data_IF_016988388190
#
_entry.id   IF_016988388190
#
_cell.length_a   1.000
_cell.length_b   1.000
_cell.length_c   1.000
_cell.angle_alpha   90.00
_cell.angle_beta   90.00
_cell.angle_gamma   90.00
#
_symmetry.space_group_name_H-M   'P 1'
#
loop_
_entity.id
_entity.type
_entity.pdbx_description
1 polymer ?
#
# COMPACT_ATOMS: atom_id res chain seq x y z
N UNK A 1 13.67 -0.35 18.13
CA UNK A 1 12.87 -0.42 16.68
C UNK A 1 13.83 -0.67 15.34
N UNK A 2 14.12 0.54 14.72
CA UNK A 2 14.55 0.63 13.58
C UNK A 2 15.70 0.18 13.67
N UNK A 3 16.76 0.38 14.45
CA UNK A 3 18.04 -0.52 14.36
C UNK A 3 17.82 -2.36 14.49
N UNK A 4 17.12 -2.48 14.74
CA UNK A 4 16.86 -3.92 14.95
C UNK A 4 16.09 -4.28 13.44
N UNK A 5 15.65 -3.56 12.60
CA UNK A 5 14.80 -3.39 11.45
C UNK A 5 16.00 -4.05 10.37
N UNK A 6 16.69 -2.78 10.75
CA UNK A 6 17.92 -3.01 9.78
C UNK A 6 19.34 -4.04 9.94
N UNK A 7 18.98 -4.37 11.22
CA UNK A 7 20.11 -5.70 11.22
C UNK A 7 19.70 -6.73 10.48
N UNK A 8 18.13 -7.33 10.97
CA UNK A 8 17.45 -8.45 10.21
C UNK A 8 17.70 -8.62 8.44
N UNK A 9 17.32 -6.79 7.93
CA UNK A 9 17.24 -6.83 6.74
C UNK A 9 18.45 -6.83 6.33
N UNK A 10 19.68 -6.69 6.58
CA UNK A 10 21.24 -6.98 6.37
C UNK A 10 21.50 -8.20 6.59
N UNK A 11 20.88 -8.94 7.77
CA UNK A 11 21.08 -10.63 7.35
C UNK A 11 20.52 -11.49 6.41
N UNK A 12 19.33 -10.79 6.02
CA UNK A 12 18.87 -11.14 4.89
C UNK A 12 19.52 -11.23 3.82
N UNK A 13 20.00 -9.93 3.45
CA UNK A 13 20.76 -9.68 2.14
C UNK A 13 21.98 -10.58 2.29
N UNK A 14 22.94 -11.04 3.42
CA UNK A 14 24.06 -11.62 3.41
C UNK A 14 23.64 -13.15 3.27
N UNK A 15 23.05 -13.17 3.32
CA UNK A 15 22.38 -14.96 3.01
C UNK A 15 21.93 -15.23 1.59
N UNK A 16 22.21 -16.64 1.56
CA UNK A 16 21.51 -16.90 -0.06
C UNK A 16 19.91 -17.73 0.10
N UNK A 17 19.41 -16.30 -0.69
CA UNK A 17 18.06 -16.22 -0.92
C UNK A 17 17.66 -16.46 -2.04
N UNK A 18 16.40 -17.01 -2.24
CA UNK A 18 15.18 -17.74 -3.55
C UNK A 18 14.86 -15.99 -3.21
N UNK A 19 14.83 -15.60 -4.68
CA UNK A 19 13.85 -14.45 -5.08
C UNK A 19 12.30 -15.55 -5.87
N UNK A 20 11.03 -15.18 -5.20
CA UNK A 20 10.21 -15.26 -6.09
C UNK A 20 9.53 -13.98 -6.49
N UNK A 21 8.75 -13.80 -7.71
CA UNK A 21 8.22 -12.33 -8.11
C UNK A 21 6.93 -13.25 -8.57
N UNK A 22 6.05 -12.25 -7.91
CA UNK A 22 4.68 -12.41 -8.08
C UNK A 22 4.06 -11.01 -8.71
N UNK A 23 3.06 -11.29 -9.75
CA UNK A 23 2.32 -10.21 -10.56
C UNK A 23 0.70 -10.21 -9.63
N UNK A 24 0.45 -9.11 -8.93
CA UNK A 24 -1.10 -9.47 -8.75
C UNK A 24 -1.77 -8.13 -9.26
N UNK A 25 -2.99 -8.75 -9.94
CA UNK A 25 -4.04 -7.97 -10.51
C UNK A 25 -5.19 -7.46 -9.60
N UNK A 26 -5.98 -6.56 -10.38
CA UNK A 26 -7.41 -6.21 -9.66
C UNK A 26 -7.88 -6.77 -8.92
N UNK A 27 -8.01 -8.20 -9.02
CA UNK A 27 -8.88 -9.42 -8.40
C UNK A 27 -8.00 -9.89 -7.71
N UNK A 28 -7.12 -9.73 -7.24
CA UNK A 28 -6.07 -10.94 -6.66
C UNK A 28 -5.96 -12.08 -6.79
N UNK A 29 -5.70 -12.25 -8.77
CA UNK A 29 -5.17 -13.40 -9.23
C UNK A 29 -3.72 -12.65 -9.07
N UNK A 30 -2.98 -14.00 -8.95
CA UNK A 30 -1.49 -14.17 -8.87
C UNK A 30 -1.17 -14.46 -9.98
N UNK A 31 -0.14 -14.32 -10.67
CA UNK A 31 0.95 -14.80 -12.30
C UNK A 31 2.54 -14.64 -11.60
N UNK A 32 2.83 -15.97 -11.63
CA UNK A 32 4.40 -16.26 -11.44
C UNK A 32 5.69 -16.12 -12.42
N UNK A 33 5.82 -15.04 -13.03
CA UNK A 33 6.91 -15.24 -14.21
C UNK A 33 8.25 -16.34 -14.01
N UNK A 34 8.74 -16.63 -14.54
CA UNK A 34 10.02 -17.33 -14.64
C UNK A 34 11.11 -16.70 -14.55
N UNK A 35 11.90 -16.48 -13.59
CA UNK A 35 13.21 -15.51 -13.17
C UNK A 35 14.04 -16.56 -13.43
N UNK A 36 15.68 -16.26 -14.23
CA UNK A 36 16.65 -16.57 -14.04
C UNK A 36 17.51 -16.44 -12.97
N UNK A 37 17.90 -17.46 -12.13
CA UNK A 37 18.42 -17.50 -10.95
C UNK A 37 19.68 -17.17 -10.48
N UNK A 38 20.18 -16.17 -11.95
CA UNK A 38 21.69 -15.48 -11.73
C UNK A 38 21.22 -13.88 -11.31
N UNK A 39 20.00 -13.51 -11.49
CA UNK A 39 19.00 -12.01 -11.24
C UNK A 39 18.91 -11.97 -9.87
N UNK A 40 18.94 -13.26 -9.17
CA UNK A 40 18.18 -12.94 -7.67
C UNK A 40 19.02 -11.82 -6.43
N UNK A 41 20.53 -12.66 -6.53
CA UNK A 41 21.05 -11.96 -5.58
C UNK A 41 21.24 -10.24 -6.06
N UNK A 42 21.36 -9.42 -7.25
CA UNK A 42 21.45 -8.35 -7.87
C UNK A 42 20.00 -7.90 -7.30
N UNK A 43 18.69 -8.14 -7.44
CA UNK A 43 17.69 -7.42 -7.06
C UNK A 43 17.58 -7.89 -5.75
N UNK A 44 17.98 -9.00 -5.00
CA UNK A 44 17.35 -8.48 -3.01
C UNK A 44 18.54 -7.97 -2.88
N UNK A 45 19.44 -7.48 -2.91
CA UNK A 45 20.74 -6.45 -2.10
C UNK A 45 20.41 -5.47 -3.07
N UNK A 46 19.47 -4.87 -3.92
CA UNK A 46 18.84 -3.48 -4.50
C UNK A 46 17.92 -3.17 -3.42
N UNK A 47 16.94 -3.81 -3.97
CA UNK A 47 15.52 -3.38 -2.71
C UNK A 47 16.03 -3.56 -1.03
N UNK A 48 16.71 -4.51 -0.63
CA UNK A 48 17.25 -4.19 0.24
C UNK A 48 18.14 -3.25 0.90
N UNK A 49 18.95 -2.81 0.29
CA UNK A 49 19.28 -1.52 0.30
C UNK A 49 18.85 -0.41 0.12
N UNK A 50 17.74 -0.34 -0.46
CA UNK A 50 17.09 0.86 -0.50
C UNK A 50 16.23 1.18 0.52
N UNK A 51 15.80 0.12 0.60
CA UNK A 51 14.58 -0.36 2.06
C UNK A 51 15.99 0.94 3.41
N UNK A 52 16.92 0.07 3.65
CA UNK A 52 17.71 0.24 4.83
C UNK A 52 18.06 1.91 4.36
N UNK A 53 18.73 2.08 3.29
CA UNK A 53 18.87 3.95 3.05
C UNK A 53 17.35 4.62 3.23
N UNK A 54 16.43 4.23 3.04
CA UNK A 54 15.57 5.07 2.76
C UNK A 54 15.21 4.76 5.13
N UNK A 55 15.11 4.23 5.49
CA UNK A 55 14.95 3.58 7.04
C UNK A 55 16.30 4.39 7.87
N UNK A 56 17.45 4.92 7.17
CA UNK A 56 18.52 6.06 7.68
C UNK A 56 17.45 7.65 7.53
N UNK A 57 16.87 7.19 6.92
CA UNK A 57 16.00 9.21 7.11
C UNK A 57 14.68 9.07 7.65
N UNK A 58 14.37 8.06 8.39
CA UNK A 58 13.39 8.06 9.61
C UNK A 58 13.30 8.11 11.11
N UNK A 59 12.98 9.11 11.53
CA UNK A 59 13.27 8.91 12.93
C UNK A 59 13.11 8.21 13.97
N UNK A 60 11.28 7.76 13.56
CA UNK A 60 10.61 7.15 14.00
C UNK A 60 10.03 6.02 13.23
N UNK A 61 9.62 4.65 14.08
CA UNK A 61 7.72 4.43 13.16
C UNK A 61 6.96 4.07 14.07
N UNK A 62 5.89 4.55 13.77
CA UNK A 62 4.76 4.66 14.64
C UNK A 62 4.01 3.25 14.37
N UNK A 63 3.11 3.21 15.30
CA UNK A 63 2.14 1.97 14.62
C UNK A 63 0.81 2.57 14.02
N UNK A 64 0.54 1.80 13.09
CA UNK A 64 -0.35 2.65 11.71
C UNK A 64 -2.00 2.29 11.91
N UNK A 65 -2.23 3.92 12.03
CA UNK A 65 -3.40 4.05 12.55
C UNK A 65 -4.48 3.96 11.08
N UNK A 66 -5.29 3.20 10.98
CA UNK A 66 -5.84 3.36 9.38
C UNK A 66 -6.72 4.93 9.28
N UNK A 67 -6.99 5.47 10.92
CA UNK A 67 -7.90 7.04 10.96
C UNK A 67 -6.44 7.86 10.94
N UNK A 68 -5.57 7.70 11.06
CA UNK A 68 -4.38 8.59 11.32
C UNK A 68 -4.39 9.50 10.23
N UNK A 69 -3.50 10.86 10.40
CA UNK A 69 -3.07 11.64 9.66
C UNK A 69 -1.76 11.20 8.81
N UNK A 70 -1.45 11.51 7.19
CA UNK A 70 -0.57 11.23 6.38
C UNK A 70 1.06 11.43 6.73
N UNK A 71 1.45 11.28 7.86
CA UNK A 71 2.46 12.14 8.35
C UNK A 71 3.77 12.32 7.48
N UNK A 72 3.41 11.13 6.70
CA UNK A 72 4.63 10.92 5.69
C UNK A 72 6.19 10.27 6.14
N UNK A 73 5.80 9.22 7.81
CA UNK A 73 6.90 8.51 8.15
C UNK A 73 6.41 6.80 8.08
N UNK A 74 7.46 6.08 8.92
CA UNK A 74 7.13 4.82 8.01
C UNK A 74 5.97 4.47 9.22
N UNK A 75 4.75 3.70 9.03
CA UNK A 75 4.38 3.35 10.24
C UNK A 75 4.48 1.74 9.97
N UNK A 76 3.81 1.07 10.86
CA UNK A 76 3.71 -0.28 11.14
C UNK A 76 2.33 -1.28 11.50
N UNK A 77 2.32 -2.16 11.58
CA UNK A 77 1.09 -2.64 11.92
C UNK A 77 1.72 -4.41 11.89
N UNK A 78 0.57 -4.77 12.74
CA UNK A 78 0.68 -6.48 12.67
C UNK A 78 -0.04 -7.03 11.97
N UNK A 79 0.33 -8.17 11.02
CA UNK A 79 -0.34 -9.16 10.21
C UNK A 79 -1.49 -9.45 11.30
N UNK A 80 -0.92 -9.93 12.42
CA UNK A 80 -2.35 -10.95 12.67
C UNK A 80 -3.99 -10.00 12.87
N UNK A 81 -4.77 -10.66 12.07
CA UNK A 81 -6.04 -9.99 11.53
C UNK A 81 -6.25 -8.97 10.58
N UNK A 82 -5.18 -8.66 9.97
CA UNK A 82 -5.25 -8.33 8.75
C UNK A 82 -5.49 -9.21 7.41
N UNK A 83 -7.30 -9.58 6.71
CA UNK A 83 -7.52 -10.62 6.36
C UNK A 83 -7.03 -10.66 4.89
N UNK A 84 -7.17 -8.92 4.34
CA UNK A 84 -6.77 -9.14 2.96
C UNK A 84 -5.13 -9.52 2.68
N UNK A 85 -4.34 -9.50 3.54
CA UNK A 85 -2.90 -9.79 3.45
C UNK A 85 -2.68 -11.01 3.46
N UNK A 86 -3.31 -11.71 4.48
CA UNK A 86 -3.86 -12.89 4.86
C UNK A 86 -4.09 -14.11 3.84
N UNK A 87 -5.04 -13.25 3.07
CA UNK A 87 -5.48 -14.05 1.67
C UNK A 87 -4.56 -14.05 0.76
N UNK A 88 -3.66 -13.04 0.48
CA UNK A 88 -2.73 -13.08 -0.53
C UNK A 88 -1.50 -14.14 -0.28
N UNK A 89 -1.12 -13.68 1.23
CA UNK A 89 0.13 -14.54 1.72
C UNK A 89 -0.21 -16.11 1.82
N UNK A 90 -1.72 -16.48 1.99
CA UNK A 90 -1.64 -18.16 1.21
C UNK A 90 -2.50 -18.69 0.65
N UNK A 91 -2.44 -17.66 -0.63
CA UNK A 91 -2.33 -17.92 -1.99
C UNK A 91 -0.78 -18.58 -2.69
N UNK A 92 0.29 -17.50 -2.14
CA UNK A 92 1.36 -17.63 -2.34
C UNK A 92 2.23 -18.80 -1.50
N UNK A 93 1.76 -19.39 -0.46
CA UNK A 93 1.82 -20.48 0.09
C UNK A 93 1.43 -21.97 -0.53
N UNK A 94 0.23 -21.86 -0.98
CA UNK A 94 -0.65 -23.09 -1.34
C UNK A 94 0.25 -22.98 -2.94
N UNK A 95 0.86 -22.21 -3.50
CA UNK A 95 1.11 -21.76 -4.89
C UNK A 95 0.04 -22.13 -5.75
N UNK A 96 -0.83 -20.82 -5.24
CA UNK A 96 -2.35 -20.92 -6.16
C UNK A 96 -2.28 -19.57 -7.12
N UNK A 97 -1.49 -19.82 -8.06
CA UNK A 97 -1.23 -19.14 -8.76
C UNK A 97 -0.97 -19.66 -10.24
N UNK A 98 -0.83 -18.45 -11.51
CA UNK A 98 -1.36 -18.79 -12.71
C UNK A 98 0.42 -18.48 -13.45
N UNK A 99 0.33 -19.34 -14.15
CA UNK A 99 1.59 -19.18 -15.59
C UNK A 99 1.51 -17.94 -16.42
N UNK A 100 2.07 -16.99 -16.36
CA UNK A 100 2.11 -15.83 -16.86
C UNK A 100 2.69 -16.56 -18.43
N UNK A 101 1.59 -16.23 -19.57
CA UNK A 101 1.74 -16.73 -20.73
C UNK A 101 1.95 -15.27 -21.47
N UNK A 102 2.86 -15.30 -22.78
CA UNK A 102 3.14 -13.95 -23.30
C UNK A 102 1.95 -13.91 -24.91
N UNK A 103 1.05 -14.69 -24.46
CA UNK A 103 -0.21 -14.62 -25.75
C UNK A 103 -1.17 -13.38 -25.57
N UNK A 104 -0.67 -12.60 -24.07
CA UNK A 104 -1.88 -11.56 -23.94
C UNK A 104 -1.13 -10.51 -22.89
N UNK A 105 -0.28 -9.64 -22.92
CA UNK A 105 0.75 -9.32 -22.02
C UNK A 105 -0.49 -7.78 -21.98
N UNK A 106 -0.60 -7.48 -23.56
CA UNK A 106 -1.57 -5.81 -22.86
C UNK A 106 -2.43 -6.19 -22.33
N UNK A 107 -3.49 -7.07 -22.27
CA UNK A 107 -4.64 -6.85 -21.50
C UNK A 107 -4.21 -7.71 -19.74
N UNK A 108 -3.17 -8.20 -19.59
CA UNK A 108 -2.53 -8.51 -18.31
C UNK A 108 -1.60 -7.08 -17.99
N UNK A 109 -0.98 -6.30 -18.47
CA UNK A 109 -0.63 -5.35 -17.69
C UNK A 109 -1.96 -4.31 -17.27
N UNK A 110 -3.30 -4.13 -18.12
CA UNK A 110 -4.33 -3.12 -17.82
C UNK A 110 -4.72 -3.86 -16.49
N UNK A 111 -4.93 -4.54 -16.26
CA UNK A 111 -5.11 -5.73 -14.82
C UNK A 111 -4.45 -5.19 -13.66
N UNK A 112 -2.97 -5.59 -13.63
CA UNK A 112 -1.81 -5.24 -12.43
C UNK A 112 -2.57 -4.17 -12.07
N UNK A 113 -2.39 -4.74 -10.64
CA UNK A 113 -2.06 -3.32 -9.05
C UNK A 113 -0.81 -3.71 -8.58
N UNK A 114 -0.33 -4.62 -8.92
CA UNK A 114 1.43 -4.60 -7.93
C UNK A 114 1.92 -5.89 -7.92
N UNK A 115 3.19 -5.81 -7.73
CA UNK A 115 4.37 -6.51 -7.69
C UNK A 115 4.59 -7.16 -6.19
N UNK A 116 4.91 -8.72 -5.95
CA UNK A 116 4.82 -8.95 -4.89
C UNK A 116 7.07 -9.34 -5.20
N UNK A 117 7.49 -9.28 -3.98
CA UNK A 117 9.18 -9.95 -4.50
C UNK A 117 9.06 -10.56 -3.26
N UNK A 118 8.96 -11.93 -3.16
CA UNK A 118 9.02 -12.91 -1.83
C UNK A 118 10.87 -13.02 -2.11
N UNK A 119 11.71 -12.88 -0.80
CA UNK A 119 12.95 -13.17 -0.37
C UNK A 119 13.25 -14.25 0.61
N UNK A 120 13.65 -15.42 0.18
CA UNK A 120 13.24 -16.41 1.11
C UNK A 120 11.93 -16.55 1.95
N UNK A 121 11.41 -17.10 2.79
CA UNK A 121 10.11 -17.35 3.67
C UNK A 121 10.20 -16.34 4.30
N UNK A 122 10.37 -15.37 4.78
CA UNK A 122 10.52 -14.48 5.51
C UNK A 122 10.21 -12.84 5.41
N UNK A 123 10.38 -12.62 4.64
CA UNK A 123 10.49 -11.11 3.89
C UNK A 123 9.84 -10.93 2.53
N UNK A 124 8.80 -10.34 2.80
CA UNK A 124 7.66 -10.07 1.25
C UNK A 124 8.28 -8.49 1.22
N UNK A 125 8.25 -8.13 0.21
CA UNK A 125 7.92 -6.37 -0.55
C UNK A 125 7.46 -6.52 -1.17
N UNK A 126 6.12 -5.95 -1.52
CA UNK A 126 5.25 -5.00 -2.45
C UNK A 126 5.11 -3.62 -2.91
N UNK A 127 5.02 -3.46 -4.14
CA UNK A 127 5.42 -2.56 -5.06
C UNK A 127 4.00 -2.33 -5.42
N UNK A 128 3.69 -1.39 -5.37
CA UNK A 128 2.15 -1.02 -6.28
C UNK A 128 2.50 -0.77 -8.03
N UNK A 129 1.77 -1.39 -8.87
CA UNK A 129 2.03 -1.15 -10.07
C UNK A 129 2.06 -0.01 -10.95
N UNK A 130 2.53 1.39 -11.59
CA UNK A 130 2.28 2.13 -11.83
C UNK A 130 2.58 2.03 -13.57
N UNK A 131 1.72 2.45 -14.34
CA UNK A 131 1.91 2.07 -15.94
C UNK A 131 3.30 2.68 -16.32
N UNK A 132 4.10 3.48 -16.01
CA UNK A 132 5.46 4.03 -16.53
C UNK A 132 6.48 2.94 -16.38
N UNK A 133 6.22 1.75 -16.01
CA UNK A 133 7.05 0.68 -15.28
C UNK A 133 6.98 -0.64 -16.55
N UNK A 134 6.13 -0.33 -17.77
CA UNK A 134 5.90 -0.56 -18.67
C UNK A 134 6.25 0.44 -19.84
N UNK A 135 7.81 0.04 -20.75
CA UNK A 135 8.45 0.59 -21.99
C UNK A 135 7.67 0.24 -22.89
N UNK A 136 6.83 0.38 -23.46
CA UNK A 136 6.33 0.43 -24.75
C UNK A 136 5.94 1.10 -26.00
N UNK A 137 6.20 0.95 -27.12
CA UNK A 137 5.69 2.32 -28.05
C UNK A 137 6.70 3.69 -28.32
N UNK A 138 8.29 3.24 -27.22
CA UNK A 138 9.40 4.16 -27.13
C UNK A 138 10.30 3.73 -27.72
N UNK A 139 11.04 4.29 -28.29
CA UNK A 139 12.54 3.95 -29.01
C UNK A 139 13.96 3.96 -27.68
N UNK A 140 13.79 2.88 -27.04
CA UNK A 140 14.45 2.76 -25.86
C UNK A 140 16.19 2.33 -26.78
N UNK A 141 16.87 3.07 -26.69
CA UNK A 141 18.32 2.64 -26.90
C UNK A 141 19.43 2.25 -25.58
N UNK A 142 19.90 1.12 -25.99
CA UNK A 142 20.49 0.70 -24.81
C UNK A 142 22.22 0.78 -25.35
N UNK A 143 22.69 1.44 -24.26
CA UNK A 143 24.97 1.41 -24.53
C UNK A 143 25.35 0.49 -24.25
N UNK A 144 25.14 -0.81 -25.36
CA UNK A 144 26.16 -2.45 -25.05
C UNK A 144 27.25 -1.94 -26.48
N UNK A 145 28.28 -1.15 -25.80
CA UNK A 145 29.75 -1.25 -26.66
C UNK A 145 29.45 -0.87 -28.16
N UNK A 146 29.20 0.19 -27.94
CA UNK A 146 28.80 1.39 -29.85
C UNK A 146 28.55 0.20 -30.90
N UNK A 147 27.42 0.39 -31.63
CA UNK A 147 26.35 1.65 -31.65
C UNK A 147 25.85 1.21 -30.66
N UNK A 148 24.83 2.18 -30.56
CA UNK A 148 23.18 2.62 -29.30
C UNK A 148 22.63 1.54 -30.54
N UNK A 149 21.99 0.62 -29.78
CA UNK A 149 20.92 -0.52 -30.58
C UNK A 149 19.49 -0.35 -29.36
N UNK A 150 18.99 -0.37 -30.71
CA UNK A 150 17.04 -0.10 -30.55
C UNK A 150 16.64 -1.60 -29.68
N UNK A 151 15.94 -1.46 -28.48
CA UNK A 151 15.36 -2.39 -27.74
C UNK A 151 14.04 -2.60 -28.28
N UNK A 152 13.48 -3.57 -28.88
CA UNK A 152 12.33 -3.79 -29.60
C UNK A 152 11.25 -4.96 -29.09
N UNK A 153 11.81 -5.22 -27.94
CA UNK A 153 11.45 -6.10 -27.04
C UNK A 153 10.33 -5.42 -25.97
N UNK A 154 9.30 -5.35 -25.90
CA UNK A 154 8.55 -5.10 -23.84
C UNK A 154 9.48 -5.23 -23.11
N UNK A 155 9.67 -3.79 -22.27
CA UNK A 155 10.85 -4.27 -21.04
C UNK A 155 9.82 -4.37 -19.91
N UNK A 156 9.97 -4.82 -19.25
CA UNK A 156 9.13 -4.64 -17.54
C UNK A 156 10.80 -3.82 -16.43
N UNK A 157 10.36 -2.75 -15.94
CA UNK A 157 10.85 -2.22 -14.97
C UNK A 157 10.84 -2.72 -13.73
N UNK A 158 11.73 -3.13 -12.78
CA UNK A 158 11.49 -3.59 -10.84
C UNK A 158 12.59 -2.28 -10.63
N UNK A 159 11.53 -1.59 -10.38
CA UNK A 159 13.03 0.02 -9.82
C UNK A 159 12.98 -0.44 -7.85
N UNK A 160 13.60 0.17 -7.43
CA UNK A 160 13.98 -0.46 -6.14
C UNK A 160 13.18 0.06 -4.91
N UNK A 161 12.20 0.91 -5.50
CA UNK A 161 10.98 1.19 -4.23
C UNK A 161 10.14 0.41 -3.83
N UNK A 162 10.57 0.72 -2.59
CA UNK A 162 9.32 -0.28 -1.81
C UNK A 162 8.00 0.14 -1.26
N UNK A 163 7.02 0.01 -1.76
CA UNK A 163 6.06 0.37 -1.17
C UNK A 163 5.68 0.46 0.15
N UNK A 164 5.88 -1.34 0.60
CA UNK A 164 5.46 -1.53 1.99
C UNK A 164 5.85 -2.73 1.78
N UNK A 165 6.15 -3.40 3.19
CA UNK A 165 6.95 -4.84 2.77
C UNK A 165 6.75 -5.66 4.58
N UNK A 166 6.52 -6.72 4.27
CA UNK A 166 6.55 -7.51 5.55
C UNK A 166 7.87 -8.26 5.97
N UNK A 167 7.83 -8.34 7.87
CA UNK A 167 9.18 -8.98 7.57
C UNK A 167 8.73 -9.34 9.30
N UNK A 168 8.73 -10.49 9.66
CA UNK A 168 8.34 -11.47 10.89
C UNK A 168 7.02 -11.15 11.08
N UNK A 169 6.32 -10.89 12.14
CA UNK A 169 5.07 -10.39 12.50
C UNK A 169 4.59 -8.64 11.75
N UNK A 170 5.26 -8.32 11.05
CA UNK A 170 4.77 -6.68 10.92
C UNK A 170 5.07 -6.71 9.81
N UNK A 171 4.09 -5.93 9.28
CA UNK A 171 4.60 -5.03 7.78
C UNK A 171 4.19 -3.61 8.05
N UNK A 172 5.58 -3.11 7.39
CA UNK A 172 6.67 -1.97 7.21
C UNK A 172 5.82 -1.45 5.98
N UNK A 173 5.13 -0.14 6.42
CA UNK A 173 4.76 1.06 5.75
C UNK A 173 5.02 2.35 5.56
N UNK A 174 5.70 2.16 3.86
CA UNK A 174 6.72 3.03 3.60
C UNK A 174 5.84 4.45 2.90
N UNK A 175 4.93 3.85 1.83
CA UNK A 175 3.77 4.15 1.34
C UNK A 175 2.28 4.51 1.57
N UNK A 176 1.37 4.90 2.34
CA UNK A 176 0.09 4.32 2.94
C UNK A 176 -0.99 4.62 1.68
N UNK A 177 -0.91 5.58 0.65
CA UNK A 177 -1.35 5.65 -0.34
C UNK A 177 -1.61 4.62 -0.83
N UNK A 178 0.12 3.87 -1.29
CA UNK A 178 0.30 3.06 -1.91
C UNK A 178 -0.70 1.53 -1.27
N UNK A 179 -0.38 1.43 -0.05
CA UNK A 179 -0.58 0.10 0.84
C UNK A 179 -2.16 0.32 1.00
N UNK A 180 -2.90 1.10 0.94
CA UNK A 180 -4.19 1.32 0.99
C UNK A 180 -4.93 1.00 -0.46
N UNK A 181 -4.35 1.95 -1.26
CA UNK A 181 -4.61 0.91 -2.97
C UNK A 181 -4.18 -0.15 -3.26
N UNK A 182 -3.27 -0.96 -2.71
CA UNK A 182 -3.20 -2.46 -3.16
C UNK A 182 -4.45 -2.87 -2.07
N UNK A 183 -4.61 -3.13 -1.18
CA UNK A 183 -5.38 -4.11 0.01
C UNK A 183 -7.00 -3.25 -0.10
N UNK A 184 -7.08 -2.62 -1.54
CA UNK A 184 -8.24 -2.15 -1.64
C UNK A 184 -9.52 -0.97 -0.20
N UNK A 185 -8.60 -0.50 0.68
CA UNK A 185 -9.08 -0.17 1.85
C UNK A 185 -10.00 0.33 2.09
N UNK A 186 -10.06 1.16 0.65
CA UNK A 186 -11.12 2.50 0.83
C UNK A 186 -12.93 2.27 1.13
N UNK A 187 -13.28 0.93 0.75
CA UNK A 187 -14.35 0.59 0.98
C UNK A 187 -14.56 -0.10 2.71
N UNK A 188 -13.59 -0.61 3.24
CA UNK A 188 -13.40 -0.71 4.95
C UNK A 188 -14.04 0.91 5.37
N UNK A 189 -13.05 1.83 4.62
CA UNK A 189 -13.72 3.33 5.16
C UNK A 189 -15.23 3.41 5.12
N UNK A 190 -15.73 3.27 4.28
CA UNK A 190 -17.10 3.29 4.02
C UNK A 190 -17.89 2.43 4.90
N UNK A 191 -17.50 1.81 4.86
CA UNK A 191 -18.03 0.48 5.83
C UNK A 191 -18.09 1.17 7.53
N UNK A 192 -16.77 1.43 7.51
CA UNK A 192 -16.94 1.67 9.27
C UNK A 192 -17.93 3.22 9.76
N UNK A 193 -18.01 3.99 8.54
CA UNK A 193 -18.40 5.48 8.94
C UNK A 193 -20.15 5.42 8.58
N UNK A 194 -20.28 3.98 7.82
CA UNK A 194 -21.82 3.86 7.77
C UNK A 194 -22.39 2.80 9.30
N UNK A 195 -21.20 1.97 9.85
CA UNK A 195 -21.44 1.46 10.95
C UNK A 195 -21.97 2.73 12.28
N UNK A 196 -21.03 3.44 12.12
CA UNK A 196 -20.82 5.10 12.76
C UNK A 196 -22.18 5.75 12.60
N UNK A 197 -22.94 5.67 11.50
CA UNK A 197 -23.73 6.52 11.48
C UNK A 197 -24.50 7.64 12.44
N UNK A 198 -25.01 5.82 13.08
CA UNK A 198 -25.84 6.57 14.59
C UNK A 198 -25.14 7.40 15.35
N UNK A 199 -24.07 7.43 15.36
CA UNK A 199 -22.90 8.68 16.65
C UNK A 199 -23.36 9.94 16.01
N UNK A 200 -23.51 9.86 14.76
CA UNK A 200 -24.03 11.47 13.83
C UNK A 200 -25.15 11.66 13.59
N UNK A 201 -25.77 10.35 14.03
CA UNK A 201 -27.54 10.93 13.94
C UNK A 201 -27.99 11.87 15.56
N UNK A 202 -27.05 10.91 16.61
CA UNK A 202 -27.27 11.43 17.89
C UNK A 202 -27.03 13.28 18.35
N UNK A 203 -25.99 12.94 17.34
CA UNK A 203 -25.43 14.96 17.32
C UNK A 203 -26.81 15.91 16.96
N UNK A 204 -27.31 15.58 16.23
CA UNK A 204 -28.57 16.39 15.57
C UNK A 204 -28.31 17.69 15.01
N UNK A 205 -26.62 17.60 14.60
CA UNK A 205 -25.78 18.82 14.00
C UNK A 205 -26.59 18.82 12.49
N UNK A 206 -26.21 17.72 11.61
CA UNK A 206 -26.67 17.22 10.37
C UNK A 206 -27.88 16.58 10.36
N UNK A 207 -28.82 17.43 9.22
CA UNK A 207 -29.72 17.44 8.85
C UNK A 207 -30.06 16.01 8.13
N UNK A 208 -29.23 16.36 7.17
CA UNK A 208 -29.47 14.56 6.06
C UNK A 208 -27.95 14.46 6.53
N UNK A 209 -27.50 12.96 7.40
CA UNK A 209 -26.82 12.59 7.52
C UNK A 209 -26.09 11.41 6.63
N UNK A 210 -27.26 10.91 5.75
CA UNK A 210 -26.94 10.21 4.87
C UNK A 210 -26.47 10.67 3.32
N UNK A 211 -27.06 11.64 3.01
CA UNK A 211 -26.23 12.72 2.13
C UNK A 211 -24.70 13.49 2.42
N UNK A 212 -24.63 13.80 3.82
CA UNK A 212 -23.01 13.90 4.48
C UNK A 212 -22.10 13.10 4.30
N UNK A 213 -22.74 11.69 4.71
CA UNK A 213 -22.16 10.52 4.58
C UNK A 213 -21.15 10.10 2.79
N UNK A 214 -22.46 10.31 2.05
CA UNK A 214 -21.68 10.52 0.81
C UNK A 214 -21.23 11.41 -0.24
N UNK A 215 -21.50 12.87 0.39
CA UNK A 215 -20.50 13.40 0.18
C UNK A 215 -19.02 13.30 0.34
N UNK A 216 -19.08 13.25 2.27
CA UNK A 216 -17.74 12.73 2.83
C UNK A 216 -16.75 11.73 1.74
N UNK A 217 -17.85 10.71 1.63
CA UNK A 217 -17.05 9.82 1.14
C UNK A 217 -16.62 9.74 -0.52
N UNK A 218 -17.39 11.15 -1.07
CA UNK A 218 -17.09 11.36 -2.70
C UNK A 218 -15.49 11.15 -2.90
N UNK A 219 -14.84 11.68 -1.03
CA UNK A 219 -13.25 12.33 -1.80
C UNK A 219 -12.54 11.39 -0.57
N UNK A 220 -11.62 10.38 -0.68
CA UNK A 220 -11.03 9.40 -0.03
C UNK A 220 -10.26 11.03 1.22
N UNK A 221 -9.94 11.71 1.13
CA UNK A 221 -9.53 12.58 1.86
C UNK A 221 -10.46 12.77 3.42
N UNK A 222 -11.18 13.42 2.53
CA UNK A 222 -12.86 13.61 3.09
C UNK A 222 -13.17 12.75 4.15
N UNK A 223 -13.27 11.12 3.56
CA UNK A 223 -13.58 9.87 4.30
C UNK A 223 -12.57 9.76 5.40
N UNK A 224 -11.41 9.87 5.47
CA UNK A 224 -10.15 9.66 6.47
C UNK A 224 -10.56 11.18 7.06
N UNK A 225 -10.65 11.84 7.39
CA UNK A 225 -10.86 12.91 8.10
C UNK A 225 -12.33 12.79 8.87
N UNK A 226 -13.23 12.27 8.29
CA UNK A 226 -14.49 11.76 9.40
C UNK A 226 -14.78 10.18 9.64
N UNK A 227 -13.75 9.39 9.53
CA UNK A 227 -13.50 8.10 10.30
C UNK A 227 -12.63 8.84 11.45
N UNK A 228 -11.56 9.94 11.11
CA UNK A 228 -10.52 9.67 12.10
C UNK A 228 -11.41 10.66 13.49
N UNK A 229 -12.10 11.61 12.87
CA UNK A 229 -13.01 12.34 14.16
C UNK A 229 -14.03 11.21 14.48
N UNK A 230 -14.81 10.70 14.33
CA UNK A 230 -15.72 9.69 14.95
C UNK A 230 -14.69 8.33 15.97
N UNK A 231 -13.59 8.45 15.24
CA UNK A 231 -13.04 7.48 16.25
C UNK A 231 -12.06 8.33 17.51
N UNK A 232 -12.05 9.55 16.98
CA UNK A 232 -11.06 10.09 17.88
C UNK A 232 -12.21 10.62 19.13
N UNK A 233 -11.05 10.83 20.31
CA UNK A 233 -12.04 11.78 21.79
C UNK A 233 -12.38 13.18 21.13
N UNK A 234 -11.90 13.77 20.30
CA UNK A 234 -13.07 14.99 19.94
C UNK A 234 -14.32 15.25 19.23
N UNK A 235 -14.80 13.63 18.93
CA UNK A 235 -15.80 13.46 18.68
C UNK A 235 -16.72 13.30 19.71
N UNK A 236 -16.11 12.81 21.07
CA UNK A 236 -16.99 12.60 22.61
C UNK A 236 -16.71 13.94 22.94
N UNK A 237 -15.85 15.10 22.86
CA UNK A 237 -16.11 16.39 22.81
C UNK A 237 -17.24 17.45 22.32
N UNK A 238 -16.95 16.97 20.95
CA UNK A 238 -18.35 18.10 20.21
C UNK A 238 -19.56 16.95 21.05
N UNK A 239 -19.69 16.14 21.80
CA UNK A 239 -21.21 15.75 21.86
C UNK A 239 -21.27 16.46 23.54
N UNK A 240 -20.25 16.45 24.39
CA UNK A 240 -20.23 16.95 25.86
C UNK A 240 -21.01 18.45 25.49
N UNK A 241 -20.04 19.19 24.00
CA UNK A 241 -20.37 20.43 24.44
C UNK A 241 -21.46 20.83 23.09
N UNK A 242 -22.19 19.65 22.96
CA UNK A 242 -23.13 20.24 21.68
C UNK A 242 -23.76 21.41 21.28
N UNK A 243 -23.90 21.99 22.38
CA UNK A 243 -24.67 22.91 22.46
C UNK A 243 -24.18 24.38 21.51
N UNK A 244 -22.76 24.27 22.61
CA UNK A 244 -21.76 25.53 22.18
C UNK A 244 -21.29 25.23 20.70
N UNK A 245 -21.38 23.97 20.13
CA UNK A 245 -20.97 23.93 18.72
C UNK A 245 -22.22 24.12 17.68
N UNK A 246 -23.09 24.14 17.95
CA UNK A 246 -24.53 24.50 17.42
C UNK A 246 -24.43 25.95 17.39
N UNK A 247 -24.43 26.30 18.69
CA UNK A 247 -23.93 27.98 18.37
C UNK A 247 -23.11 28.73 17.40
N UNK A 248 -21.92 28.07 17.58
CA UNK A 248 -20.78 28.55 16.47
C UNK A 248 -21.24 28.09 15.50
N UNK A 249 -21.73 26.94 14.54
CA UNK A 249 -22.09 26.94 13.30
C UNK A 249 -23.28 27.96 13.16
N UNK A 250 -24.08 28.29 14.22
CA UNK A 250 -25.50 29.17 13.34
C UNK A 250 -24.71 30.61 13.01
N UNK A 251 -23.83 30.75 14.15
CA UNK A 251 -22.79 32.16 13.84
C UNK A 251 -22.39 32.35 12.46
N UNK A 252 -21.49 31.64 11.99
CA UNK A 252 -21.04 31.30 11.05
C UNK A 252 -22.13 30.91 9.80
N UNK A 253 -23.10 30.58 9.87
CA UNK A 253 -24.09 30.39 8.40
C UNK A 253 -24.77 31.63 8.56
N UNK A 254 -24.89 32.75 9.49
CA UNK A 254 -25.24 34.12 9.11
C UNK A 254 -24.32 35.24 8.68
N UNK A 255 -23.25 34.85 8.31
CA UNK A 255 -21.87 35.88 8.07
C UNK A 255 -21.84 34.81 6.55
#
# INVERSE_FOLDING_TARGET
>A
MIQELKAKLEAIRNEENNLRIYFVTKNDILFKPQLLVELNNEIITDQINHIVKYLNKVDEITEHNLDGNLTGEVSYMKVEGFNEYNLIKQKILDDDCENLEPSNVDSFYNQLKGIILCIGETLMLFKKFSYPKRLKGKNYLIFQKFPLTQIKEDIFSIDNRVDFFQLGENIYINSEINFEIFFSLESQYHEKIVESKQLLIETEIIENVDEFINDCCSKKRSTKKLLNLLNSNNFEKIKENIQEVKEVITEFALN
#
